data_IF_842975323850
#
_entry.id   IF_842975323850
#
_cell.length_a   1.000
_cell.length_b   1.000
_cell.length_c   1.000
_cell.angle_alpha   90.00
_cell.angle_beta   90.00
_cell.angle_gamma   90.00
#
_symmetry.space_group_name_H-M   'P 1'
#
loop_
_entity.id
_entity.type
_entity.pdbx_description
1 polymer ?
#
# COMPACT_ATOMS: atom_id res chain seq x y z
N UNK A 1 9.04 -48.66 -68.25
CA UNK A 1 8.39 -48.57 -67.28
C UNK A 1 9.45 -47.81 -66.48
N UNK A 2 9.13 -46.54 -66.04
CA UNK A 2 10.62 -45.51 -65.94
C UNK A 2 9.67 -44.64 -64.29
N UNK A 3 10.57 -45.73 -63.24
CA UNK A 3 10.11 -45.09 -61.79
C UNK A 3 10.86 -42.74 -61.82
N UNK A 4 9.96 -42.24 -61.52
CA UNK A 4 10.48 -40.95 -61.18
C UNK A 4 10.01 -40.72 -59.56
N UNK A 5 11.54 -40.59 -58.84
CA UNK A 5 11.41 -40.51 -57.34
C UNK A 5 11.36 -39.09 -57.01
N UNK A 6 10.27 -38.07 -56.66
CA UNK A 6 10.00 -37.12 -56.22
C UNK A 6 10.56 -36.65 -55.08
N UNK A 7 11.45 -35.92 -54.91
CA UNK A 7 12.12 -35.64 -53.69
C UNK A 7 11.19 -34.64 -52.86
N UNK A 8 10.58 -34.54 -51.51
CA UNK A 8 10.01 -33.53 -50.40
C UNK A 8 11.07 -33.13 -49.85
N UNK A 9 11.13 -32.08 -50.27
CA UNK A 9 11.60 -30.79 -49.15
C UNK A 9 11.07 -30.39 -48.59
N UNK A 10 10.87 -30.79 -47.15
CA UNK A 10 10.28 -30.65 -45.92
C UNK A 10 11.37 -29.46 -45.50
N UNK A 11 10.45 -27.87 -45.73
CA UNK A 11 10.70 -26.55 -44.85
C UNK A 11 10.65 -26.89 -43.85
N UNK A 12 11.65 -27.28 -42.34
CA UNK A 12 11.43 -27.02 -40.76
C UNK A 12 11.19 -24.89 -41.01
N UNK A 13 10.32 -24.14 -40.95
CA UNK A 13 10.50 -23.03 -40.46
C UNK A 13 10.52 -23.06 -39.17
N UNK A 14 11.88 -22.56 -38.96
CA UNK A 14 12.67 -22.14 -37.67
C UNK A 14 11.46 -20.82 -36.71
N UNK A 15 10.62 -21.53 -35.90
CA UNK A 15 9.76 -20.11 -34.81
C UNK A 15 10.85 -19.32 -34.30
N UNK A 16 11.54 -18.21 -34.63
CA UNK A 16 12.17 -17.60 -34.15
C UNK A 16 11.20 -16.70 -33.01
N UNK A 17 11.56 -16.98 -31.89
CA UNK A 17 10.87 -16.53 -30.55
C UNK A 17 12.15 -15.04 -30.43
N UNK A 18 11.55 -13.79 -30.89
CA UNK A 18 11.48 -12.70 -30.75
C UNK A 18 11.99 -12.62 -29.11
N UNK A 19 13.08 -12.45 -28.80
CA UNK A 19 13.81 -12.13 -27.76
C UNK A 19 13.14 -11.03 -27.09
N UNK A 20 12.10 -10.69 -25.67
CA UNK A 20 11.45 -9.92 -25.49
C UNK A 20 12.64 -8.42 -24.72
N UNK A 21 13.00 -7.62 -25.51
CA UNK A 21 13.67 -6.46 -25.40
C UNK A 21 13.50 -5.92 -24.07
N UNK A 22 14.17 -5.98 -22.80
CA UNK A 22 13.99 -5.63 -21.49
C UNK A 22 14.11 -4.06 -21.72
N UNK A 23 12.94 -3.14 -20.74
CA UNK A 23 13.08 -1.72 -20.73
C UNK A 23 14.33 -1.51 -20.16
N UNK A 24 14.68 -0.11 -20.39
CA UNK A 24 15.78 0.39 -19.89
C UNK A 24 15.32 0.30 -18.28
N UNK A 25 16.14 0.23 -17.60
CA UNK A 25 16.77 0.46 -15.71
C UNK A 25 15.84 1.42 -15.63
N UNK A 26 15.83 2.96 -16.15
CA UNK A 26 14.73 3.68 -15.85
C UNK A 26 13.64 3.71 -15.83
N UNK A 27 12.96 2.61 -17.00
CA UNK A 27 11.58 2.79 -17.20
C UNK A 27 10.49 2.47 -16.60
N UNK A 28 10.83 3.44 -15.29
CA UNK A 28 9.50 3.45 -13.62
C UNK A 28 10.51 3.32 -12.66
N UNK A 29 9.58 3.45 -11.49
CA UNK A 29 10.13 3.99 -10.18
C UNK A 29 9.52 2.65 -9.47
N UNK A 30 10.26 2.26 -8.32
CA UNK A 30 9.36 1.28 -7.40
C UNK A 30 8.68 2.23 -6.65
N UNK A 31 7.71 2.65 -5.66
CA UNK A 31 7.27 3.93 -4.71
C UNK A 31 6.96 2.28 -3.74
N UNK A 32 7.27 2.92 -2.42
CA UNK A 32 6.90 2.39 -1.10
C UNK A 32 6.25 3.29 -0.39
N UNK A 33 4.92 2.62 0.21
CA UNK A 33 4.12 3.36 1.38
C UNK A 33 4.71 2.84 2.58
N UNK A 34 4.02 2.87 3.58
CA UNK A 34 4.14 4.65 3.67
C UNK A 34 5.05 5.32 3.55
N UNK A 35 5.02 6.50 2.67
CA UNK A 35 5.63 7.84 3.02
C UNK A 35 6.11 8.90 3.96
N UNK A 36 5.45 8.33 4.95
CA UNK A 36 5.69 9.29 6.24
C UNK A 36 7.14 9.38 6.84
N UNK A 37 7.82 10.08 6.76
CA UNK A 37 9.19 9.99 7.50
C UNK A 37 9.47 9.33 8.90
N UNK A 38 8.75 9.52 9.31
CA UNK A 38 8.56 8.82 11.06
C UNK A 38 7.11 7.84 11.50
N UNK A 39 7.92 6.54 11.17
CA UNK A 39 6.53 5.44 11.15
C UNK A 39 6.61 4.78 12.96
N UNK A 40 5.54 4.44 13.15
CA UNK A 40 5.23 3.92 14.50
C UNK A 40 6.27 2.47 14.68
N UNK A 41 6.97 2.37 15.99
CA UNK A 41 7.27 1.03 16.52
C UNK A 41 6.43 -0.06 16.20
N UNK A 42 5.55 0.05 16.15
CA UNK A 42 3.77 -1.31 15.90
C UNK A 42 3.57 -0.88 14.50
N UNK A 43 4.24 -0.62 14.03
CA UNK A 43 4.22 -0.53 12.06
C UNK A 43 3.22 -2.14 11.91
N UNK A 44 2.45 -2.40 10.86
CA UNK A 44 1.92 -3.31 10.91
C UNK A 44 2.33 -3.99 9.81
N UNK A 45 2.54 -3.16 8.36
CA UNK A 45 2.61 -3.17 7.16
C UNK A 45 3.03 -2.18 6.33
N UNK A 46 3.52 -2.73 5.29
CA UNK A 46 4.31 -1.81 4.17
C UNK A 46 3.87 -2.00 2.79
N UNK A 47 3.48 -1.66 1.71
CA UNK A 47 3.36 -1.45 0.28
C UNK A 47 4.61 -1.31 -0.49
N UNK A 48 4.81 -2.09 -1.63
CA UNK A 48 5.54 -1.88 -2.95
C UNK A 48 4.78 -2.14 -4.15
N UNK A 49 5.00 -0.37 -4.46
CA UNK A 49 4.41 -0.93 -5.93
C UNK A 49 5.42 -0.90 -7.24
N UNK A 50 5.26 -1.69 -7.78
CA UNK A 50 6.14 -1.95 -8.88
C UNK A 50 5.52 -0.98 -10.25
N UNK A 51 6.88 -0.68 -11.18
CA UNK A 51 6.05 -0.61 -12.13
C UNK A 51 5.65 -1.12 -13.49
N UNK A 52 5.79 -2.68 -13.20
CA UNK A 52 5.44 -3.62 -14.04
C UNK A 52 4.87 -4.80 -13.38
N UNK A 53 4.10 -5.88 -13.96
CA UNK A 53 3.80 -6.78 -13.27
C UNK A 53 5.18 -7.72 -12.73
N UNK A 54 5.37 -8.31 -11.97
CA UNK A 54 6.25 -8.93 -11.32
C UNK A 54 6.21 -10.55 -11.39
N UNK A 55 6.99 -11.35 -11.57
CA UNK A 55 7.70 -12.57 -11.79
C UNK A 55 6.41 -13.35 -10.69
N UNK A 56 6.63 -15.00 -11.12
CA UNK A 56 6.04 -15.64 -10.15
C UNK A 56 7.38 -15.48 -8.71
N UNK A 57 7.98 -15.78 -8.78
CA UNK A 57 9.46 -15.65 -8.33
C UNK A 57 9.95 -14.33 -6.97
N UNK A 58 9.06 -13.65 -8.15
CA UNK A 58 9.57 -12.20 -7.31
C UNK A 58 8.43 -12.03 -6.06
N UNK A 59 9.23 -11.64 -5.13
CA UNK A 59 8.11 -11.65 -3.53
C UNK A 59 9.13 -11.14 -2.46
N UNK A 60 8.81 -11.49 -1.20
CA UNK A 60 8.89 -11.05 -0.01
C UNK A 60 10.90 -11.33 0.14
N UNK A 61 11.40 -12.00 -1.03
CA UNK A 61 12.81 -12.44 -0.94
C UNK A 61 13.77 -11.35 -1.56
N UNK A 62 12.93 -10.66 -2.17
CA UNK A 62 13.37 -9.56 -2.97
C UNK A 62 13.59 -8.07 -1.95
N UNK A 63 13.08 -8.03 -0.55
CA UNK A 63 12.94 -7.41 0.76
C UNK A 63 13.84 -7.69 1.59
N UNK A 64 14.56 -5.85 1.91
CA UNK A 64 15.19 -5.85 2.90
C UNK A 64 15.07 -5.30 4.06
N UNK A 65 15.17 -4.92 5.41
CA UNK A 65 14.96 -3.95 6.51
C UNK A 65 16.59 -3.85 6.63
N UNK A 66 16.89 -3.09 6.50
CA UNK A 66 18.31 -2.60 6.86
C UNK A 66 18.17 -1.88 8.56
N UNK A 67 18.83 -2.32 9.41
CA UNK A 67 19.40 -1.02 10.41
C UNK A 67 20.13 -0.28 10.15
N UNK A 68 20.44 0.87 11.16
CA UNK A 68 21.20 2.06 10.97
C UNK A 68 22.62 1.51 10.59
N UNK A 69 23.35 0.91 10.20
CA UNK A 69 24.50 0.14 9.60
C UNK A 69 24.56 -0.41 8.75
N UNK A 70 23.10 -0.55 8.14
CA UNK A 70 22.93 -0.71 7.07
C UNK A 70 22.94 -2.39 7.10
N UNK A 71 23.04 -2.86 8.21
CA UNK A 71 22.94 -4.15 8.31
C UNK A 71 21.44 -4.85 7.83
N UNK A 72 21.59 -6.37 7.07
CA UNK A 72 20.19 -6.74 7.23
C UNK A 72 19.90 -7.58 8.41
N UNK A 73 17.84 -7.18 8.60
CA UNK A 73 17.74 -7.72 9.80
C UNK A 73 17.12 -9.15 9.46
N UNK A 74 17.43 -9.70 10.08
CA UNK A 74 15.88 -11.06 9.77
C UNK A 74 14.73 -11.55 10.93
N UNK A 75 14.26 -12.04 10.23
CA UNK A 75 13.00 -12.22 11.15
C UNK A 75 11.45 -11.14 11.13
N UNK A 76 12.01 -10.18 10.15
CA UNK A 76 11.21 -8.43 10.95
C UNK A 76 9.79 -8.54 9.94
N UNK A 77 9.89 -9.65 8.87
CA UNK A 77 8.66 -9.54 7.74
C UNK A 77 7.88 -11.37 8.10
N UNK A 78 6.75 -11.43 8.36
CA UNK A 78 5.66 -12.12 8.77
C UNK A 78 5.78 -13.40 6.89
N UNK A 79 6.65 -14.58 7.13
CA UNK A 79 6.61 -15.15 6.48
C UNK A 79 5.05 -15.85 5.76
N UNK A 80 4.58 -15.57 4.67
CA UNK A 80 3.63 -15.99 4.24
C UNK A 80 4.03 -17.47 3.60
N UNK A 81 2.51 -18.48 3.05
CA UNK A 81 2.87 -19.29 2.30
C UNK A 81 2.79 -19.34 0.81
N UNK A 82 1.83 -18.22 0.86
CA UNK A 82 1.96 -17.35 -0.62
C UNK A 82 2.16 -15.37 0.10
N UNK A 83 3.54 -15.08 -1.24
CA UNK A 83 3.23 -13.78 -1.03
C UNK A 83 2.07 -13.19 -1.35
N UNK A 84 1.50 -11.48 -0.51
CA UNK A 84 0.33 -10.77 -0.71
C UNK A 84 0.56 -10.12 -1.91
N UNK A 85 0.36 -10.49 -2.83
CA UNK A 85 0.08 -9.64 -4.47
C UNK A 85 -1.07 -9.11 -4.59
N UNK A 86 -1.33 -8.13 -5.41
CA UNK A 86 -2.26 -7.53 -5.87
C UNK A 86 -2.62 -9.08 -7.07
N UNK A 87 -3.77 -8.61 -7.71
CA UNK A 87 -3.88 -9.19 -8.82
C UNK A 87 -3.49 -9.18 -10.10
N UNK A 88 -2.88 -8.20 -10.43
CA UNK A 88 -2.04 -7.77 -11.53
C UNK A 88 -0.86 -7.44 -10.99
N UNK A 89 -0.32 -8.61 -9.99
CA UNK A 89 0.98 -8.40 -9.62
C UNK A 89 1.94 -7.19 -9.67
N UNK A 90 1.57 -5.78 -9.20
CA UNK A 90 2.20 -4.77 -9.46
C UNK A 90 2.36 -4.22 -8.00
N UNK A 91 1.58 -4.41 -7.35
CA UNK A 91 1.39 -3.87 -5.57
C UNK A 91 1.88 -5.55 -4.74
N UNK A 92 3.55 -5.75 -4.01
CA UNK A 92 3.64 -6.47 -3.02
C UNK A 92 3.30 -6.31 -1.76
N UNK A 93 2.15 -6.58 -0.70
CA UNK A 93 2.13 -5.85 1.00
C UNK A 93 3.11 -6.77 1.59
N UNK A 94 3.86 -6.23 2.11
CA UNK A 94 4.67 -6.53 3.45
C UNK A 94 4.20 -6.48 4.55
N UNK A 95 4.19 -7.82 5.43
CA UNK A 95 3.30 -7.63 7.03
C UNK A 95 4.71 -8.02 7.73
N UNK A 96 5.19 -6.96 8.67
CA UNK A 96 5.58 -7.34 9.69
C UNK A 96 5.34 -8.38 10.61
N UNK A 97 6.31 -8.95 11.53
CA UNK A 97 5.70 -10.35 11.97
C UNK A 97 4.98 -9.58 13.23
N UNK A 98 3.64 -10.32 13.23
CA UNK A 98 2.87 -10.06 14.33
C UNK A 98 3.65 -10.48 15.94
N UNK A 99 4.38 -11.61 16.18
CA UNK A 99 5.08 -11.87 17.13
C UNK A 99 6.26 -10.55 17.74
N UNK A 100 6.43 -9.73 16.63
CA UNK A 100 7.51 -8.77 16.92
C UNK A 100 6.83 -7.15 16.89
N UNK A 101 5.43 -7.32 16.32
CA UNK A 101 4.28 -6.23 16.61
C UNK A 101 3.48 -6.06 17.62
N UNK A 102 3.07 -7.23 18.12
CA UNK A 102 1.88 -7.06 19.29
C UNK A 102 2.83 -7.45 20.23
N UNK A 103 2.36 -6.71 21.79
CA UNK A 103 2.68 -6.93 23.41
C UNK A 103 2.43 -7.72 23.40
N UNK A 104 2.75 -8.51 24.46
CA UNK A 104 2.61 -9.78 25.57
C UNK A 104 2.60 -11.34 24.64
N UNK A 105 3.33 -11.27 23.60
CA UNK A 105 3.58 -12.57 23.19
C UNK A 105 4.80 -13.18 23.32
N UNK A 106 5.24 -14.37 23.70
CA UNK A 106 6.03 -15.01 23.34
C UNK A 106 7.01 -14.91 22.52
N UNK A 107 7.25 -14.31 21.40
CA UNK A 107 7.51 -14.12 20.30
C UNK A 107 8.17 -13.01 20.56
N UNK A 108 7.66 -11.93 21.21
CA UNK A 108 8.14 -10.09 21.11
C UNK A 108 9.18 -10.30 22.37
N UNK A 109 9.25 -11.32 23.64
CA UNK A 109 9.89 -11.31 24.48
C UNK A 109 11.23 -12.11 24.12
N UNK A 110 10.89 -13.14 23.39
CA UNK A 110 12.16 -14.03 22.64
C UNK A 110 13.07 -13.39 21.88
N UNK A 111 12.33 -12.53 21.34
CA UNK A 111 12.87 -11.93 19.70
C UNK A 111 12.84 -10.60 19.60
N UNK A 112 12.47 -9.60 21.11
CA UNK A 112 12.26 -8.10 20.76
C UNK A 112 11.48 -7.66 19.35
N UNK A 113 11.16 -6.45 19.63
CA UNK A 113 10.81 -5.68 18.35
C UNK A 113 11.35 -5.53 17.28
N UNK A 114 10.48 -6.07 16.34
CA UNK A 114 11.64 -5.96 15.19
C UNK A 114 11.92 -4.35 14.73
N UNK A 115 11.21 -2.93 15.17
CA UNK A 115 11.38 -1.85 15.06
C UNK A 115 11.28 -1.05 16.34
N UNK A 116 12.47 -0.09 16.50
CA UNK A 116 12.42 0.28 17.66
C UNK A 116 12.41 1.78 17.80
N UNK A 117 11.78 2.45 18.29
CA UNK A 117 12.02 3.89 18.85
C UNK A 117 13.12 4.91 19.01
N UNK A 118 12.98 5.63 18.30
CA UNK A 118 14.37 6.41 18.40
C UNK A 118 15.95 5.98 17.26
N UNK A 119 14.85 4.95 16.39
CA UNK A 119 16.06 4.39 15.35
C UNK A 119 15.10 4.41 14.04
N UNK A 120 16.95 4.41 13.10
CA UNK A 120 16.50 5.09 11.81
C UNK A 120 16.47 3.03 11.52
N UNK A 121 16.25 3.29 9.87
CA UNK A 121 15.74 2.00 9.39
C UNK A 121 15.82 2.31 8.06
N UNK A 122 16.12 1.30 6.84
CA UNK A 122 16.57 1.42 5.39
C UNK A 122 15.38 0.23 5.15
N UNK A 123 14.09 0.51 3.83
CA UNK A 123 13.53 -0.90 3.44
C UNK A 123 14.04 -0.74 1.86
N UNK A 124 14.56 -1.72 1.51
CA UNK A 124 15.47 -2.33 0.41
C UNK A 124 14.46 -2.99 -0.24
N UNK A 125 14.58 -2.63 -2.05
CA UNK A 125 13.73 -3.31 -2.87
C UNK A 125 15.18 -3.59 -3.89
N UNK A 126 15.05 -4.87 -4.01
CA UNK A 126 16.66 -5.79 -4.80
C UNK A 126 16.54 -5.20 -6.41
N UNK A 127 17.45 -4.76 -6.73
CA UNK A 127 17.66 -4.68 -8.13
C UNK A 127 17.35 -5.82 -9.00
N UNK A 128 17.67 -7.12 -8.54
CA UNK A 128 17.29 -7.68 -9.17
C UNK A 128 16.34 -8.87 -9.52
N UNK A 129 15.05 -8.45 -8.86
CA UNK A 129 13.76 -8.83 -9.19
C UNK A 129 13.30 -8.87 -10.61
N UNK A 130 12.57 -10.07 -10.28
CA UNK A 130 12.08 -10.03 -12.36
C UNK A 130 10.66 -9.31 -12.36
N UNK A 131 10.25 -8.73 -13.74
CA UNK A 131 8.79 -8.70 -14.04
C UNK A 131 8.43 -10.03 -14.46
N UNK A 132 7.05 -9.69 -15.08
CA UNK A 132 6.45 -10.86 -15.50
C UNK A 132 6.92 -11.65 -16.82
N UNK A 133 7.92 -10.76 -17.71
CA UNK A 133 8.72 -10.71 -19.19
C UNK A 133 9.71 -11.49 -18.92
N UNK A 134 10.69 -11.41 -17.21
CA UNK A 134 11.83 -11.93 -17.23
C UNK A 134 13.33 -11.45 -16.83
N UNK A 135 12.31 -9.46 -16.89
CA UNK A 135 13.68 -8.50 -17.27
C UNK A 135 14.25 -8.45 -15.64
N UNK A 136 15.15 -7.64 -15.36
CA UNK A 136 15.40 -7.09 -13.84
C UNK A 136 14.61 -6.03 -13.96
N UNK A 137 14.58 -5.30 -12.85
CA UNK A 137 14.34 -3.82 -12.42
C UNK A 137 15.42 -2.99 -12.79
N UNK A 138 16.73 -3.80 -12.85
CA UNK A 138 17.99 -3.12 -12.89
C UNK A 138 18.32 -1.62 -12.03
N UNK A 139 17.31 -1.20 -11.34
CA UNK A 139 17.93 -0.45 -10.41
C UNK A 139 17.19 -0.97 -8.95
N UNK A 140 18.15 -0.89 -7.75
CA UNK A 140 17.51 -0.67 -6.52
C UNK A 140 17.18 0.72 -6.10
N UNK A 141 15.94 0.69 -5.28
CA UNK A 141 14.88 1.05 -4.23
C UNK A 141 15.29 1.08 -2.80
N UNK A 142 15.61 2.08 -1.79
CA UNK A 142 15.82 2.08 -0.74
C UNK A 142 14.91 3.62 -0.29
N UNK A 143 14.46 3.08 0.96
CA UNK A 143 13.68 4.13 1.67
C UNK A 143 14.01 4.12 2.84
N UNK A 144 14.41 5.41 3.62
CA UNK A 144 15.00 5.86 5.08
C UNK A 144 13.80 5.75 5.65
N UNK A 145 13.75 5.75 7.04
CA UNK A 145 12.73 6.31 8.12
C UNK A 145 12.98 6.11 9.57
N UNK A 146 12.82 7.46 10.10
CA UNK A 146 12.71 7.14 11.40
C UNK A 146 11.53 6.50 12.32
N UNK A 147 11.69 5.62 13.56
CA UNK A 147 10.78 5.47 14.42
C UNK A 147 10.35 6.10 15.63
N UNK A 148 9.40 6.12 15.22
CA UNK A 148 8.37 7.11 16.47
C UNK A 148 8.25 6.02 17.58
N UNK A 149 7.61 6.55 18.93
CA UNK A 149 6.99 5.92 19.87
C UNK A 149 5.94 4.81 19.27
N UNK A 150 5.12 3.42 19.76
CA UNK A 150 4.24 2.77 19.23
C UNK A 150 2.78 4.12 19.36
N UNK A 151 2.28 3.47 18.18
CA UNK A 151 0.72 4.23 18.04
C UNK A 151 0.08 3.62 18.92
N UNK A 152 -0.72 4.33 19.98
CA UNK A 152 -2.03 3.53 20.96
C UNK A 152 -3.02 4.14 20.88
N UNK A 153 -3.37 4.95 19.95
CA UNK A 153 -3.88 6.01 20.24
C UNK A 153 -4.99 5.30 18.33
N UNK A 154 -6.30 5.44 18.94
CA UNK A 154 -7.23 5.20 17.61
C UNK A 154 -7.95 6.21 16.75
N UNK A 155 -7.94 6.04 15.25
CA UNK A 155 -8.12 7.02 14.46
C UNK A 155 -9.22 7.65 14.81
N UNK A 156 -9.98 8.86 15.10
CA UNK A 156 -10.88 9.63 15.36
C UNK A 156 -11.21 10.60 14.24
N UNK A 157 -12.03 10.45 13.80
CA UNK A 157 -12.27 11.01 12.51
C UNK A 157 -13.35 12.53 12.67
N UNK A 158 -14.01 12.61 14.12
CA UNK A 158 -14.48 13.74 14.63
C UNK A 158 -13.44 14.85 14.68
N UNK A 159 -12.37 14.34 14.98
CA UNK A 159 -11.07 15.67 15.06
C UNK A 159 -10.61 15.81 13.27
N UNK A 160 -10.91 15.34 12.24
CA UNK A 160 -10.41 15.39 11.31
C UNK A 160 -11.03 17.06 10.58
N UNK A 161 -10.20 17.62 9.72
CA UNK A 161 -10.62 18.95 9.55
C UNK A 161 -10.85 18.93 7.28
N UNK A 162 -12.01 18.75 7.53
CA UNK A 162 -12.49 19.37 6.00
C UNK A 162 -12.39 20.66 5.29
N UNK A 163 -11.92 20.81 4.07
CA UNK A 163 -11.48 21.75 2.97
C UNK A 163 -12.58 21.70 2.36
N UNK A 164 -13.54 22.52 2.49
CA UNK A 164 -15.25 22.01 1.70
C UNK A 164 -14.74 22.79 0.27
N UNK A 165 -14.99 22.29 -0.72
CA UNK A 165 -14.81 22.63 -2.43
C UNK A 165 -16.16 23.99 -2.85
N UNK A 166 -15.57 24.44 -3.65
CA UNK A 166 -16.32 25.72 -4.15
C UNK A 166 -17.27 24.93 -5.27
N UNK A 167 -18.91 25.49 -4.69
CA UNK A 167 -20.12 25.30 -5.22
C UNK A 167 -20.12 25.40 -7.07
N UNK A 168 -20.21 24.66 -7.79
CA UNK A 168 -20.24 24.94 -9.38
C UNK A 168 -18.79 24.23 -9.68
N UNK A 169 -17.95 23.86 -9.01
CA UNK A 169 -16.80 24.03 -9.29
C UNK A 169 -16.51 22.15 -9.01
N UNK A 170 -15.33 21.92 -9.74
CA UNK A 170 -14.55 20.72 -10.04
C UNK A 170 -13.60 20.31 -8.71
N UNK A 171 -13.21 21.62 -7.79
CA UNK A 171 -11.81 21.52 -7.02
C UNK A 171 -12.47 20.99 -5.64
N UNK A 172 -11.14 20.09 -5.48
CA UNK A 172 -11.14 18.70 -4.49
C UNK A 172 -11.89 19.33 -2.96
N UNK A 173 -12.43 18.06 -2.38
CA UNK A 173 -12.83 18.32 -0.75
C UNK A 173 -11.16 17.29 -0.45
N UNK A 174 -11.11 18.29 0.68
CA UNK A 174 -9.50 17.96 1.21
C UNK A 174 -9.91 17.94 2.37
N UNK A 175 -9.23 16.67 3.13
CA UNK A 175 -9.07 16.08 4.03
C UNK A 175 -7.66 15.79 5.03
N UNK A 176 -7.70 16.67 6.24
CA UNK A 176 -6.84 16.63 7.21
C UNK A 176 -7.10 15.69 7.92
N UNK A 177 -6.24 14.89 7.95
CA UNK A 177 -6.47 13.60 9.19
C UNK A 177 -5.76 13.70 10.45
N UNK A 178 -4.84 14.80 10.41
CA UNK A 178 -4.04 14.31 11.55
C UNK A 178 -3.17 13.76 12.10
N UNK A 179 -2.72 12.74 11.45
CA UNK A 179 -2.16 12.05 11.36
C UNK A 179 -1.59 10.22 10.33
N UNK A 180 -0.69 9.68 10.22
CA UNK A 180 -0.99 8.98 9.17
C UNK A 180 -1.28 8.06 9.27
N UNK A 181 -2.19 7.47 7.99
CA UNK A 181 -3.22 6.33 7.85
C UNK A 181 -2.60 5.27 7.05
N UNK A 182 -3.24 4.05 7.19
CA UNK A 182 -3.07 2.92 6.12
C UNK A 182 -3.23 3.33 4.98
N UNK A 183 -2.19 3.17 3.61
CA UNK A 183 -2.12 3.65 2.60
C UNK A 183 -3.49 3.38 2.03
N UNK A 184 -3.77 1.83 1.71
CA UNK A 184 -4.94 0.74 1.05
C UNK A 184 -5.92 1.30 1.76
N UNK A 185 -6.61 1.44 3.18
CA UNK A 185 -7.01 1.99 3.98
C UNK A 185 -7.73 2.85 3.66
N UNK A 186 -7.08 4.25 3.34
CA UNK A 186 -7.35 5.53 2.82
C UNK A 186 -7.98 5.59 1.09
N UNK A 187 -7.23 4.74 0.23
CA UNK A 187 -7.83 4.41 -1.19
C UNK A 187 -9.26 3.79 -0.63
N UNK A 188 -9.55 2.95 -0.11
CA UNK A 188 -10.80 1.74 -0.19
C UNK A 188 -11.79 1.98 0.92
N UNK A 189 -11.49 2.77 2.18
CA UNK A 189 -12.18 3.04 3.10
C UNK A 189 -12.71 4.06 3.34
N UNK A 190 -12.52 5.06 2.53
CA UNK A 190 -13.09 6.66 2.54
C UNK A 190 -14.17 6.57 0.91
N UNK A 191 -15.50 7.24 1.23
CA UNK A 191 -16.16 7.13 0.35
C UNK A 191 -16.56 8.92 0.33
N UNK A 192 -17.32 9.91 -0.95
CA UNK A 192 -18.28 10.68 -0.81
C UNK A 192 -19.06 9.98 -1.03
N UNK A 193 -20.51 10.33 -0.91
CA UNK A 193 -21.66 10.27 -0.59
C UNK A 193 -22.29 11.48 -0.79
N UNK A 194 -23.75 11.33 -1.43
CA UNK A 194 -24.45 12.50 -2.11
C UNK A 194 -25.99 12.44 -0.69
N UNK A 195 -26.71 12.72 -0.85
CA UNK A 195 -28.13 12.83 0.35
C UNK A 195 -28.64 11.51 0.25
N UNK A 196 -28.56 10.75 -0.97
CA UNK A 196 -29.53 9.46 -0.73
C UNK A 196 -28.53 8.45 -0.96
N UNK A 197 -27.32 8.54 -0.40
CA UNK A 197 -26.02 7.45 0.02
C UNK A 197 -25.37 6.54 -1.33
N UNK A 198 -25.92 7.46 -2.24
CA UNK A 198 -25.24 6.81 -3.73
C UNK A 198 -23.63 7.38 -3.77
N UNK A 199 -22.97 6.81 -3.90
CA UNK A 199 -21.27 6.71 -4.42
C UNK A 199 -21.02 8.24 -5.16
N UNK A 200 -20.53 9.03 -4.99
CA UNK A 200 -20.17 10.07 -6.03
C UNK A 200 -19.00 9.57 -6.64
N UNK A 201 -18.75 9.34 -8.07
CA UNK A 201 -17.88 9.34 -9.21
C UNK A 201 -16.84 10.49 -8.90
N UNK A 202 -15.84 9.88 -8.51
CA UNK A 202 -14.26 10.68 -8.89
C UNK A 202 -13.12 10.02 -8.35
N UNK A 203 -11.75 10.36 -8.25
CA UNK A 203 -10.55 10.40 -8.07
C UNK A 203 -10.06 10.71 -6.70
N UNK A 204 -9.36 9.68 -6.21
CA UNK A 204 -8.96 9.76 -4.65
C UNK A 204 -7.62 10.42 -5.26
N UNK A 205 -6.86 11.17 -4.23
CA UNK A 205 -6.02 11.70 -3.73
C UNK A 205 -4.97 11.00 -2.92
N UNK A 206 -4.00 10.77 -2.39
CA UNK A 206 -3.55 11.09 -1.37
C UNK A 206 -2.15 12.14 -0.60
N UNK A 207 -1.89 12.42 0.37
CA UNK A 207 -0.85 13.42 0.64
C UNK A 207 0.80 12.68 0.77
N UNK A 208 1.70 13.51 0.64
CA UNK A 208 2.80 12.47 0.83
C UNK A 208 2.61 12.53 2.67
N UNK A 209 3.16 11.17 3.23
CA UNK A 209 2.98 10.97 4.58
C UNK A 209 1.58 10.33 4.76
N UNK A 210 0.98 10.54 4.20
CA UNK A 210 -0.32 9.82 4.00
C UNK A 210 -1.01 10.17 4.94
N UNK A 211 -1.01 11.51 5.71
CA UNK A 211 -2.09 12.41 6.93
C UNK A 211 -3.03 13.08 6.32
N UNK A 212 -3.36 13.27 4.56
CA UNK A 212 -4.31 13.71 4.72
C UNK A 212 -4.76 13.28 2.96
N UNK A 213 -6.16 13.29 2.93
CA UNK A 213 -6.73 12.62 1.53
C UNK A 213 -7.94 13.60 1.00
N UNK A 214 -7.38 13.54 -0.28
CA UNK A 214 -8.40 14.18 -1.22
C UNK A 214 -9.32 13.92 -2.42
N UNK A 215 -10.43 13.90 -2.68
CA UNK A 215 -11.20 13.63 -3.66
C UNK A 215 -11.78 14.66 -4.42
N UNK A 216 -11.60 14.71 -6.16
CA UNK A 216 -11.63 14.87 -7.14
C UNK A 216 -12.85 14.37 -7.67
N UNK A 217 -14.55 15.30 -8.12
CA UNK A 217 -15.75 14.67 -8.32
C UNK A 217 -15.49 14.68 -9.60
N UNK A 218 -16.23 13.91 -10.41
CA UNK A 218 -15.93 14.09 -11.87
C UNK A 218 -17.02 14.84 -12.59
N UNK A 219 -18.32 15.15 -11.55
CA UNK A 219 -18.87 16.20 -12.23
C UNK A 219 -18.67 17.41 -11.33
N UNK A 220 -19.19 18.89 -11.52
CA UNK A 220 -19.21 19.17 -10.75
C UNK A 220 -20.15 19.68 -9.59
N UNK A 221 -19.57 19.89 -8.17
CA UNK A 221 -20.37 19.90 -7.00
C UNK A 221 -21.53 21.00 -7.45
N UNK A 222 -22.69 20.56 -6.82
CA UNK A 222 -23.99 21.20 -6.44
C UNK A 222 -24.10 21.18 -5.22
N UNK A 223 -25.69 22.06 -4.63
CA UNK A 223 -25.64 22.95 -3.73
C UNK A 223 -26.12 21.43 -2.43
N UNK A 224 -26.72 20.07 -2.82
CA UNK A 224 -26.58 19.28 -2.07
C UNK A 224 -25.78 19.28 -0.84
N UNK A 225 -26.16 18.25 -0.23
CA UNK A 225 -24.95 18.30 1.01
C UNK A 225 -24.89 16.62 0.76
N UNK A 226 -23.57 16.62 0.88
CA UNK A 226 -22.51 15.45 0.93
C UNK A 226 -22.51 15.26 2.33
N UNK A 227 -21.44 13.74 2.16
CA UNK A 227 -21.04 12.95 3.27
C UNK A 227 -19.68 12.40 3.09
N UNK A 228 -18.37 12.32 3.78
CA UNK A 228 -17.54 11.66 3.56
C UNK A 228 -17.64 10.55 4.36
N UNK A 229 -17.75 9.24 4.11
CA UNK A 229 -18.32 7.99 4.78
C UNK A 229 -17.35 7.24 5.02
N UNK A 230 -16.93 6.62 6.30
CA UNK A 230 -16.14 6.35 6.90
C UNK A 230 -15.90 5.28 6.99
N UNK A 231 -15.63 4.09 6.46
CA UNK A 231 -15.85 2.19 6.65
C UNK A 231 -15.36 1.70 8.02
N UNK A 232 -15.97 1.16 9.21
CA UNK A 232 -15.24 0.32 10.48
C UNK A 232 -13.60 0.16 10.11
N UNK A 233 -13.69 -0.28 9.17
CA UNK A 233 -12.12 -1.14 8.97
C UNK A 233 -11.30 -0.24 8.55
N UNK A 234 -11.23 0.99 8.69
CA UNK A 234 -10.25 2.38 7.99
C UNK A 234 -9.71 1.93 8.88
N UNK A 235 -7.62 1.52 8.37
CA UNK A 235 -7.14 1.53 9.47
C UNK A 235 -6.21 2.86 9.51
N UNK A 236 -5.35 2.52 10.50
CA UNK A 236 -4.01 3.42 10.63
C UNK A 236 -2.90 3.18 10.27
N UNK A 237 -1.83 3.26 10.68
CA UNK A 237 0.06 2.33 10.22
C UNK A 237 0.13 1.13 11.37
N UNK A 238 -0.29 1.63 12.84
CA UNK A 238 -0.59 0.52 13.52
C UNK A 238 -1.31 -0.61 13.33
N UNK A 239 -2.46 -0.83 12.95
CA UNK A 239 -3.40 -1.53 12.52
C UNK A 239 -4.38 -0.98 13.16
N UNK A 240 -4.76 0.16 13.87
CA UNK A 240 -5.65 0.43 14.87
C UNK A 240 -7.20 1.40 14.07
N UNK A 241 -8.00 1.13 14.73
CA UNK A 241 -9.81 1.40 13.67
C UNK A 241 -10.02 2.43 14.78
N UNK A 242 -11.14 3.22 13.98
CA UNK A 242 -12.07 3.73 14.96
C UNK A 242 -12.28 3.29 16.04
N UNK A 243 -11.96 3.78 17.47
CA UNK A 243 -12.31 2.75 18.04
C UNK A 243 -11.94 1.82 19.24
N UNK A 244 -11.06 1.08 18.36
CA UNK A 244 -10.77 -0.71 18.35
C UNK A 244 -8.80 0.08 18.46
N UNK A 245 -8.11 -0.36 18.97
CA UNK A 245 -7.10 -0.66 18.85
C UNK A 245 -6.65 -2.40 18.49
N UNK A 246 -5.58 -2.16 17.59
CA UNK A 246 -4.85 -3.52 17.15
C UNK A 246 -4.48 -4.48 18.15
N UNK A 247 -3.70 -4.11 19.02
CA UNK A 247 -3.44 -4.91 20.03
C UNK A 247 -3.40 -4.96 21.30
N UNK A 248 -4.67 -4.98 21.13
CA UNK A 248 -5.96 -5.37 22.40
C UNK A 248 -6.01 -6.78 23.05
N UNK A 249 -5.80 -7.35 23.91
CA UNK A 249 -5.93 -8.78 24.75
C UNK A 249 -7.46 -8.91 24.01
N UNK A 250 -7.56 -10.58 23.68
CA UNK A 250 -8.40 -11.41 23.02
C UNK A 250 -9.57 -11.11 23.76
N UNK A 251 -10.98 -10.54 23.41
CA UNK A 251 -11.97 -10.58 24.00
C UNK A 251 -12.66 -9.58 24.13
N UNK A 252 -12.27 -8.19 23.77
CA UNK A 252 -12.90 -7.06 23.50
C UNK A 252 -13.86 -6.73 22.48
N UNK A 253 -14.58 -6.75 22.22
CA UNK A 253 -16.06 -6.66 21.15
C UNK A 253 -15.51 -5.15 21.09
N UNK A 254 -15.65 -4.70 19.98
CA UNK A 254 -16.41 -3.04 19.56
C UNK A 254 -16.97 -3.04 19.26
N UNK A 255 -18.09 -1.98 19.11
CA UNK A 255 -19.11 -2.09 18.23
C UNK A 255 -18.87 -1.44 16.85
N UNK A 256 -19.25 -1.82 15.57
CA UNK A 256 -19.02 -1.17 14.54
C UNK A 256 -19.06 -0.12 14.21
N UNK A 257 -18.54 0.85 13.99
CA UNK A 257 -18.33 2.29 13.62
C UNK A 257 -18.64 2.93 12.18
N UNK A 258 -19.36 2.77 11.49
CA UNK A 258 -20.08 3.50 10.29
C UNK A 258 -19.73 5.61 10.64
N UNK A 259 -19.11 6.09 10.21
CA UNK A 259 -19.01 7.49 10.35
C UNK A 259 -19.28 8.06 9.28
N UNK A 260 -20.08 9.48 9.37
CA UNK A 260 -20.34 10.47 7.88
C UNK A 260 -19.85 11.70 8.68
N UNK A 261 -19.25 12.44 7.62
CA UNK A 261 -18.96 13.51 7.96
C UNK A 261 -19.59 14.28 6.87
N UNK A 262 -20.44 15.16 7.33
CA UNK A 262 -21.71 15.79 6.55
C UNK A 262 -20.55 17.37 6.07
N UNK A 263 -20.94 17.48 4.73
CA UNK A 263 -20.34 19.01 4.59
C UNK A 263 -21.52 19.60 2.90
N UNK A 264 -21.20 20.37 3.01
CA UNK A 264 -21.81 21.37 1.40
C UNK A 264 -20.66 22.22 0.87
N UNK A 265 -20.31 22.13 -0.28
CA UNK A 265 -19.78 22.65 -1.31
C UNK A 265 -20.11 24.32 -1.13
N UNK A 266 -19.04 25.07 -0.86
CA UNK A 266 -18.93 26.82 -0.35
C UNK A 266 -19.10 27.41 -1.38
N UNK A 267 -19.78 28.71 -1.19
CA UNK A 267 -19.49 29.69 -2.56
C UNK A 267 -18.59 31.08 -1.92
#
# INVERSE_FOLDING_TARGET
MTFRFGLIITLLGGATTAAATCPAPDAGRVDIYPTAQILPENLLRVYVYYPRAMAASAGLSDIRLLDADGTPMDGVFLPTREDLWSQDRRRLTVLMDPGRVKTGLDASEAMGRALRSGQSYTLEVSAGSLDAEGCVLGQKTAVAFEVGPPDLDTPDPSEWVLSTPKLGSRDPLRVNLGSPHDHLSLAFRLRVSDAEGSIVPGQIGLSPGEAGWEFIPRAAWTAETYSLTIEDSLEDLAGNRPGVLFDLPSGQASEPWLGRLPFRPGG
#
